data_IF_314592604199
#
_entry.id   IF_314592604199
#
_cell.length_a   1.000
_cell.length_b   1.000
_cell.length_c   1.000
_cell.angle_alpha   90.00
_cell.angle_beta   90.00
_cell.angle_gamma   90.00
#
_symmetry.space_group_name_H-M   'P 1'
#
loop_
_entity.id
_entity.type
_entity.pdbx_description
1 polymer ?
#
# COMPACT_ATOMS: atom_id res chain seq x y z
N UNK A 1 -7.34 -3.20 -12.56
CA UNK A 1 -8.64 -2.18 -10.87
C UNK A 1 -9.24 -1.28 -11.16
N UNK A 2 -10.60 -1.43 -10.94
CA UNK A 2 -11.66 0.07 -10.88
C UNK A 2 -12.04 -0.14 -9.53
N UNK A 3 -11.70 1.02 -8.98
CA UNK A 3 -12.00 1.45 -7.86
C UNK A 3 -12.98 2.85 -7.56
N UNK A 4 -13.43 3.20 -6.32
CA UNK A 4 -14.16 4.21 -6.29
C UNK A 4 -14.00 4.45 -4.60
N UNK A 5 -13.83 5.71 -3.98
CA UNK A 5 -13.38 5.82 -2.58
C UNK A 5 -13.19 6.90 -1.66
N UNK A 6 -12.86 6.86 -0.59
CA UNK A 6 -12.36 8.80 -0.28
C UNK A 6 -11.27 8.60 0.66
N UNK A 7 -10.10 9.80 0.30
CA UNK A 7 -9.43 10.17 0.61
C UNK A 7 -9.25 11.14 1.58
N UNK A 8 -8.64 11.46 2.91
CA UNK A 8 -8.84 12.16 3.71
C UNK A 8 -6.86 12.83 4.00
N UNK A 9 -6.96 13.58 4.08
CA UNK A 9 -5.74 14.78 4.56
C UNK A 9 -6.35 16.19 5.40
N UNK A 10 -5.88 15.77 6.88
CA UNK A 10 -6.59 16.97 7.89
C UNK A 10 -7.86 16.30 7.44
N UNK A 11 -8.08 18.08 7.74
CA UNK A 11 -10.21 18.21 8.00
C UNK A 11 -10.80 18.06 6.62
N UNK A 12 -9.65 17.86 5.69
CA UNK A 12 -9.90 17.38 4.22
C UNK A 12 -10.09 16.28 3.99
N UNK A 13 -11.40 15.86 2.99
CA UNK A 13 -11.72 14.64 2.56
C UNK A 13 -12.22 14.78 1.41
N UNK A 14 -12.19 13.80 0.29
CA UNK A 14 -12.34 13.93 -1.03
C UNK A 14 -12.79 12.37 -1.75
N UNK A 15 -14.04 12.61 -2.16
CA UNK A 15 -14.50 11.34 -2.88
C UNK A 15 -13.86 10.70 -4.18
N UNK A 16 -13.51 10.37 -4.57
CA UNK A 16 -12.44 9.42 -5.75
C UNK A 16 -13.60 8.27 -6.77
N UNK A 17 -13.14 8.29 -7.64
CA UNK A 17 -13.02 7.31 -8.95
C UNK A 17 -11.84 7.16 -9.21
N UNK A 18 -11.68 5.85 -9.53
CA UNK A 18 -9.78 5.29 -10.09
C UNK A 18 -9.75 4.32 -10.23
N UNK A 19 -8.83 4.06 -11.19
CA UNK A 19 -8.25 2.98 -12.14
C UNK A 19 -6.82 2.62 -11.45
N UNK A 20 -6.52 1.71 -10.87
CA UNK A 20 -5.57 1.09 -10.78
C UNK A 20 -4.68 0.01 -11.84
N UNK A 21 -3.85 -0.11 -12.24
CA UNK A 21 -2.90 -0.75 -13.35
C UNK A 21 -1.61 -1.16 -12.49
N UNK A 22 -1.19 -2.36 -12.67
CA UNK A 22 -0.26 -3.16 -11.95
C UNK A 22 0.39 -4.04 -12.83
N UNK A 23 1.85 -3.66 -13.10
CA UNK A 23 2.52 -4.72 -13.79
C UNK A 23 3.51 -5.20 -12.67
N UNK A 24 3.55 -6.54 -12.14
CA UNK A 24 4.20 -6.91 -11.08
C UNK A 24 5.52 -6.49 -11.23
N UNK A 25 6.25 -6.23 -9.96
CA UNK A 25 7.96 -6.25 -10.09
C UNK A 25 8.59 -5.12 -10.61
N UNK A 26 7.41 -4.47 -11.29
CA UNK A 26 7.94 -3.05 -12.59
C UNK A 26 7.23 -1.77 -12.49
N UNK A 27 5.90 -1.84 -12.27
CA UNK A 27 5.62 -0.80 -12.71
C UNK A 27 3.57 -0.52 -11.63
N UNK A 28 3.20 0.28 -11.03
CA UNK A 28 1.89 0.94 -10.62
C UNK A 28 1.23 2.36 -11.22
N UNK A 29 0.22 2.25 -12.14
CA UNK A 29 -0.12 3.06 -12.55
C UNK A 29 -1.28 3.63 -11.63
N UNK A 30 -1.38 5.07 -11.56
CA UNK A 30 -2.67 4.65 -10.17
C UNK A 30 -3.23 6.23 -11.13
N UNK A 31 -4.41 6.84 -11.36
CA UNK A 31 -5.59 7.84 -11.65
C UNK A 31 -6.28 8.08 -11.16
N UNK A 32 -6.70 8.97 -10.51
CA UNK A 32 -7.95 9.03 -9.12
C UNK A 32 -8.47 10.71 -9.72
N UNK A 33 -9.86 10.31 -9.78
CA UNK A 33 -10.43 11.30 -10.35
C UNK A 33 -11.87 11.74 -9.44
N UNK A 34 -12.15 13.09 -9.38
CA UNK A 34 -13.54 13.30 -8.28
C UNK A 34 -14.81 12.55 -9.21
N UNK A 35 -15.76 12.64 -8.47
CA UNK A 35 -17.37 12.08 -9.16
C UNK A 35 -17.53 12.99 -10.68
N UNK A 36 -17.39 14.26 -10.19
CA UNK A 36 -16.99 15.12 -11.41
C UNK A 36 -16.34 14.86 -12.47
N UNK A 37 -15.22 14.25 -12.59
CA UNK A 37 -14.31 13.95 -13.43
C UNK A 37 -13.05 14.83 -13.64
N UNK A 38 -13.41 15.22 -12.88
CA UNK A 38 -11.53 16.19 -12.35
C UNK A 38 -10.62 15.70 -11.80
N UNK A 39 -9.34 15.66 -12.47
CA UNK A 39 -8.38 14.35 -11.96
C UNK A 39 -7.78 15.35 -10.57
N UNK A 40 -7.39 13.96 -9.19
CA UNK A 40 -7.32 14.46 -8.49
C UNK A 40 -6.04 14.03 -8.34
N UNK A 41 -5.49 13.42 -8.51
CA UNK A 41 -4.48 12.41 -8.42
C UNK A 41 -4.04 11.42 -9.58
N UNK A 42 -2.41 11.61 -9.88
CA UNK A 42 -1.98 10.58 -10.71
C UNK A 42 -0.53 10.19 -10.41
N UNK A 43 -0.29 8.85 -10.46
CA UNK A 43 0.62 8.52 -9.80
C UNK A 43 1.43 7.68 -10.91
N UNK A 44 2.32 7.21 -11.30
CA UNK A 44 3.23 6.03 -12.01
C UNK A 44 4.63 5.68 -10.86
N UNK A 45 4.28 4.68 -10.13
CA UNK A 45 5.03 4.38 -9.66
C UNK A 45 6.23 2.70 -9.84
N UNK A 46 7.71 3.23 -9.89
CA UNK A 46 8.35 2.56 -10.42
C UNK A 46 9.44 1.74 -9.49
N UNK A 47 10.35 0.63 -9.34
CA UNK A 47 10.82 0.16 -8.01
C UNK A 47 11.87 1.39 -7.82
N UNK A 48 12.58 1.96 -8.36
CA UNK A 48 13.71 3.85 -8.13
C UNK A 48 12.89 5.15 -7.81
N UNK A 49 11.77 4.89 -8.59
CA UNK A 49 11.36 6.25 -9.15
C UNK A 49 9.72 6.48 -8.75
N UNK A 50 9.29 7.60 -8.85
CA UNK A 50 7.62 7.92 -8.40
C UNK A 50 7.34 9.60 -9.10
N UNK A 51 6.48 9.14 -9.82
CA UNK A 51 6.13 10.64 -10.80
C UNK A 51 4.75 10.60 -10.38
N UNK A 52 4.12 12.04 -9.75
CA UNK A 52 3.08 12.04 -9.33
C UNK A 52 2.75 13.52 -9.52
N UNK A 53 1.56 13.71 -10.15
CA UNK A 53 0.59 14.94 -10.49
C UNK A 53 -0.55 14.42 -9.19
N UNK A 54 -0.60 15.43 -8.13
CA UNK A 54 -1.89 15.53 -7.02
C UNK A 54 -1.93 17.02 -6.79
N UNK A 55 -3.26 17.08 -7.58
CA UNK A 55 -3.97 18.23 -6.32
C UNK A 55 -4.22 18.09 -4.88
N UNK A 56 -4.25 17.35 -4.40
CA UNK A 56 -4.82 16.46 -2.79
C UNK A 56 -3.17 17.03 -2.43
N UNK A 57 -2.38 16.90 -2.81
CA UNK A 57 -0.76 16.59 -2.52
C UNK A 57 -0.06 17.74 -2.43
N UNK A 58 -0.52 18.65 -3.39
CA UNK A 58 -0.34 20.12 -4.24
C UNK A 58 1.08 19.57 -4.70
N UNK A 59 1.32 18.61 -5.32
CA UNK A 59 2.69 18.10 -5.83
C UNK A 59 2.63 17.80 -7.76
N UNK A 60 3.29 18.42 -8.30
CA UNK A 60 3.38 17.76 -9.51
C UNK A 60 4.75 17.46 -10.14
N UNK A 61 5.69 16.68 -9.68
CA UNK A 61 7.03 16.60 -9.52
C UNK A 61 7.19 15.09 -10.01
N UNK A 62 8.50 14.60 -10.62
CA UNK A 62 9.14 13.10 -11.01
C UNK A 62 10.29 13.17 -9.26
N UNK A 63 10.41 12.43 -8.39
CA UNK A 63 10.89 12.28 -7.68
C UNK A 63 11.62 10.06 -7.15
N UNK A 64 11.52 9.62 -6.31
CA UNK A 64 12.13 8.58 -5.25
C UNK A 64 10.67 8.53 -4.52
N UNK A 65 11.00 7.22 -3.61
CA UNK A 65 10.09 6.82 -2.89
C UNK A 65 10.18 7.67 -1.91
N UNK A 66 11.15 8.05 -1.47
CA UNK A 66 11.94 9.76 -0.48
C UNK A 66 10.46 10.13 -0.35
N UNK A 67 10.16 10.93 -1.62
CA UNK A 67 9.11 12.12 -1.99
C UNK A 67 8.19 11.62 -0.99
N UNK A 68 7.61 10.37 -1.76
CA UNK A 68 6.16 9.86 -1.15
C UNK A 68 6.26 9.81 0.31
N UNK A 69 7.03 9.18 1.16
CA UNK A 69 7.08 9.41 2.26
C UNK A 69 6.84 10.52 3.04
N UNK A 70 7.92 11.63 2.79
CA UNK A 70 7.44 12.97 3.15
C UNK A 70 5.69 13.53 2.75
N UNK A 71 5.13 13.44 1.87
CA UNK A 71 4.15 14.01 1.29
C UNK A 71 3.15 13.08 2.36
N UNK A 72 2.96 11.64 2.27
CA UNK A 72 2.25 10.97 2.82
C UNK A 72 2.33 10.50 4.66
N UNK A 73 3.32 10.99 5.12
CA UNK A 73 3.62 10.13 6.68
C UNK A 73 3.56 8.92 6.90
N UNK A 74 3.83 8.45 5.62
CA UNK A 74 4.07 6.65 5.59
C UNK A 74 5.66 5.96 5.30
N UNK A 75 6.39 5.54 5.59
CA UNK A 75 7.41 5.05 5.38
C UNK A 75 7.14 4.23 3.94
N UNK A 76 7.05 4.15 2.98
CA UNK A 76 6.41 3.71 1.48
C UNK A 76 7.68 3.07 0.69
N UNK A 77 8.01 2.06 0.46
CA UNK A 77 9.04 1.77 -1.22
C UNK A 77 8.15 1.39 -2.00
N UNK A 78 8.33 0.70 -3.61
CA UNK A 78 8.09 0.22 -4.18
C UNK A 78 7.25 -1.43 -3.93
N UNK A 79 8.08 -1.88 -3.00
CA UNK A 79 7.59 -3.58 -2.47
C UNK A 79 6.46 -3.35 -1.58
N UNK A 80 6.22 -2.36 -0.35
CA UNK A 80 5.93 -2.44 0.14
C UNK A 80 4.31 -1.78 -0.34
N UNK A 81 4.34 -0.90 -1.21
CA UNK A 81 3.06 -0.29 -2.08
C UNK A 81 2.98 -1.00 -3.14
N UNK A 82 3.38 -1.71 -3.93
CA UNK A 82 2.95 -3.46 -4.07
C UNK A 82 2.44 -4.34 -3.72
N UNK A 83 2.92 -4.51 -2.32
CA UNK A 83 2.27 -5.46 -1.53
C UNK A 83 1.31 -5.58 -0.61
N UNK A 84 1.00 -4.13 -1.01
CA UNK A 84 -0.25 -3.77 -0.36
C UNK A 84 -1.09 -4.26 -0.82
N UNK A 85 -1.44 -3.32 -2.20
CA UNK A 85 -2.14 -3.52 -3.23
C UNK A 85 -2.19 -5.49 -3.59
N UNK A 86 -1.21 -5.85 -3.75
CA UNK A 86 -1.38 -7.36 -4.23
C UNK A 86 -2.22 -8.26 -2.64
N UNK A 87 -2.04 -7.81 -1.60
CA UNK A 87 -2.52 -8.42 -0.43
C UNK A 87 -1.06 -9.74 -0.51
N UNK A 88 -0.01 -9.04 -0.46
CA UNK A 88 1.30 -10.43 -0.28
C UNK A 88 1.60 -10.23 0.99
N UNK A 89 2.81 -10.82 1.29
CA UNK A 89 3.41 -11.05 2.39
C UNK A 89 4.86 -10.12 1.72
N UNK A 90 5.67 -9.16 2.69
CA UNK A 90 7.01 -8.17 1.67
C UNK A 90 7.07 -7.65 3.28
N UNK A 91 8.63 -7.61 3.59
CA UNK A 91 9.52 -7.12 4.25
C UNK A 91 9.84 -5.52 3.69
N UNK A 92 10.82 -4.86 3.98
CA UNK A 92 11.23 -3.50 3.35
C UNK A 92 12.22 -3.64 2.28
N UNK A 93 12.73 -4.76 1.85
CA UNK A 93 13.78 -5.02 1.55
C UNK A 93 13.50 -6.25 0.37
N UNK A 94 12.64 -7.22 0.47
CA UNK A 94 11.66 -8.25 -0.42
C UNK A 94 10.61 -8.65 0.16
N UNK A 95 9.89 -9.10 -1.24
CA UNK A 95 8.90 -9.74 -0.99
C UNK A 95 8.81 -10.94 -2.05
N UNK A 96 10.23 -11.31 -2.56
CA UNK A 96 10.62 -13.01 -2.52
C UNK A 96 9.80 -13.99 -1.35
N UNK A 97 9.24 -14.85 -1.90
CA UNK A 97 9.23 -15.87 -0.74
C UNK A 97 10.06 -16.55 -0.11
N UNK A 98 10.99 -16.87 -0.67
CA UNK A 98 12.32 -17.79 -0.08
C UNK A 98 12.92 -16.90 0.82
N UNK A 99 13.26 -15.81 0.88
CA UNK A 99 13.80 -14.79 1.50
C UNK A 99 12.80 -14.32 2.82
N UNK A 100 11.79 -14.41 2.40
CA UNK A 100 11.35 -14.19 3.30
C UNK A 100 11.29 -15.04 4.66
N UNK A 101 10.82 -15.97 4.26
CA UNK A 101 10.77 -17.17 5.23
C UNK A 101 12.09 -17.21 6.14
N UNK A 102 13.06 -16.94 5.75
CA UNK A 102 14.44 -16.34 7.04
C UNK A 102 14.36 -15.50 7.92
N UNK A 103 13.07 -14.32 7.18
CA UNK A 103 13.41 -13.86 8.08
C UNK A 103 11.88 -13.64 9.15
N UNK A 104 10.72 -14.45 8.68
CA UNK A 104 10.04 -14.13 9.03
C UNK A 104 9.52 -15.34 10.38
N UNK A 105 8.70 -14.12 11.29
CA UNK A 105 8.65 -14.38 12.74
C UNK A 105 7.04 -14.95 12.58
N UNK A 106 6.46 -15.66 13.40
CA UNK A 106 4.94 -16.43 13.02
C UNK A 106 4.33 -16.80 15.17
N UNK A 107 3.27 -16.49 15.04
CA UNK A 107 2.86 -17.00 16.12
C UNK A 107 0.81 -17.12 16.16
N UNK A 108 0.48 -17.68 17.05
CA UNK A 108 -0.92 -17.73 16.67
C UNK A 108 -1.26 -16.13 17.77
N UNK A 109 -2.57 -15.95 17.61
CA UNK A 109 -2.91 -14.55 18.23
C UNK A 109 -3.96 -15.46 19.64
N UNK A 110 -5.18 -15.15 20.71
CA UNK A 110 -5.99 -15.91 21.54
C UNK A 110 -6.84 -16.05 20.60
N UNK A 111 -7.34 -15.65 19.25
CA UNK A 111 -8.52 -16.05 18.44
C UNK A 111 -7.91 -17.44 17.68
N UNK A 112 -6.59 -17.75 17.82
CA UNK A 112 -6.10 -18.83 16.97
C UNK A 112 -5.71 -17.79 15.32
N UNK A 113 -5.61 -16.77 15.04
CA UNK A 113 -5.25 -16.11 13.94
C UNK A 113 -3.89 -16.14 13.93
N UNK A 114 -3.58 -16.53 12.68
CA UNK A 114 -1.97 -16.46 12.75
C UNK A 114 -1.31 -15.16 12.49
N UNK A 115 -0.46 -14.06 13.31
CA UNK A 115 0.87 -13.09 13.39
C UNK A 115 1.86 -13.42 12.50
N UNK A 116 1.96 -13.33 11.56
CA UNK A 116 3.10 -13.02 10.77
C UNK A 116 3.90 -11.31 11.18
N UNK A 117 5.11 -11.68 11.18
CA UNK A 117 6.08 -10.36 11.92
C UNK A 117 7.27 -10.38 11.09
N UNK A 118 7.71 -9.55 9.89
CA UNK A 118 9.01 -9.62 9.50
C UNK A 118 9.18 -7.99 9.81
N UNK A 119 10.53 -8.64 10.88
CA UNK A 119 10.93 -7.03 11.99
C UNK A 119 11.79 -6.59 10.41
N UNK A 120 12.12 -5.20 10.73
CA UNK A 120 12.72 -4.58 10.38
C UNK A 120 14.28 -5.11 9.87
N UNK A 121 14.44 -5.24 8.48
CA UNK A 121 15.36 -6.13 7.82
C UNK A 121 16.58 -4.73 7.30
N UNK A 122 17.74 -4.87 7.85
CA UNK A 122 19.03 -3.64 7.69
C UNK A 122 19.86 -3.80 8.60
N UNK A 123 20.92 -3.43 8.30
CA UNK A 123 22.36 -3.47 9.03
C UNK A 123 23.23 -2.14 8.44
N UNK A 124 23.13 -0.93 9.60
CA UNK A 124 23.96 0.17 9.17
C UNK A 124 22.98 1.38 8.45
N UNK A 125 23.21 1.77 8.00
CA UNK A 125 22.71 3.32 7.18
C UNK A 125 21.60 3.12 6.42
N UNK A 126 21.09 1.60 6.50
CA UNK A 126 19.72 1.32 4.87
C UNK A 126 18.38 0.84 5.95
N UNK A 127 18.91 0.93 7.11
CA UNK A 127 17.45 1.44 8.44
C UNK A 127 16.44 2.26 7.46
N UNK A 128 15.67 1.36 7.12
CA UNK A 128 13.97 1.66 6.88
C UNK A 128 13.64 2.40 8.37
N UNK A 129 13.84 2.02 9.41
CA UNK A 129 13.01 2.31 10.54
C UNK A 129 11.86 1.77 11.08
N UNK A 130 11.44 0.50 10.02
CA UNK A 130 10.05 -0.50 9.71
C UNK A 130 9.81 -1.62 9.26
N UNK A 131 9.28 -2.09 10.48
CA UNK A 131 8.84 -3.07 9.94
C UNK A 131 7.51 -3.63 9.86
N UNK A 132 6.88 -4.93 9.25
CA UNK A 132 5.24 -5.00 9.27
C UNK A 132 4.90 -6.56 9.73
N UNK A 133 3.98 -6.28 10.23
CA UNK A 133 2.92 -7.52 10.76
C UNK A 133 1.80 -7.45 10.32
N UNK A 134 1.02 -9.06 10.00
CA UNK A 134 0.23 -9.42 9.13
C UNK A 134 -0.42 -10.30 10.04
N UNK A 135 -1.62 -9.63 10.34
CA UNK A 135 -2.52 -10.53 10.72
C UNK A 135 -3.69 -10.64 9.96
N UNK A 136 -3.70 -12.70 10.01
CA UNK A 136 -4.28 -14.09 8.91
C UNK A 136 -5.50 -14.26 9.44
N UNK A 137 -6.44 -14.32 8.93
CA UNK A 137 -7.84 -14.83 9.49
C UNK A 137 -7.35 -16.54 8.76
N UNK A 138 -8.16 -17.21 9.88
CA UNK A 138 -8.28 -18.82 9.58
C UNK A 138 -9.59 -19.38 9.64
N UNK A 139 -9.94 -20.02 8.64
CA UNK A 139 -9.02 -20.95 7.83
C UNK A 139 -8.83 -20.13 6.58
N UNK A 140 -7.11 -20.33 5.76
CA UNK A 140 -7.46 -19.73 4.61
C UNK A 140 -5.96 -18.76 4.50
N UNK A 141 -5.74 -18.53 6.46
CA UNK A 141 -4.65 -17.23 5.85
C UNK A 141 -4.75 -15.97 5.42
N UNK A 142 -6.16 -15.50 4.78
CA UNK A 142 -5.84 -14.87 4.27
C UNK A 142 -5.58 -13.18 5.28
N UNK A 143 -4.93 -12.55 4.88
CA UNK A 143 -4.69 -10.84 5.18
C UNK A 143 -5.25 -10.06 6.04
N UNK A 144 -5.79 -9.85 7.05
CA UNK A 144 -6.47 -8.96 7.30
C UNK A 144 -6.20 -8.09 7.29
N UNK A 145 -5.35 -7.74 8.11
CA UNK A 145 -4.58 -6.32 8.00
C UNK A 145 -3.11 -6.85 8.30
N UNK A 146 -2.51 -5.34 7.70
CA UNK A 146 -1.01 -5.18 7.96
C UNK A 146 -0.42 -3.39 8.54
N UNK A 147 0.02 -4.34 9.76
CA UNK A 147 0.76 -3.16 10.92
C UNK A 147 1.97 -2.65 10.33
N UNK A 148 2.24 -1.27 9.90
CA UNK A 148 3.57 -1.07 10.00
C UNK A 148 4.32 -0.46 11.52
N UNK A 149 5.15 -1.01 11.48
CA UNK A 149 5.45 -0.86 12.98
C UNK A 149 7.17 -0.07 13.07
N UNK A 150 7.66 0.80 14.00
CA UNK A 150 8.83 1.91 14.21
C UNK A 150 9.79 0.78 14.59
N UNK A 151 10.81 1.18 15.52
CA UNK A 151 12.11 0.71 15.94
C UNK A 151 11.17 0.35 17.09
N UNK A 152 10.54 1.04 17.89
CA UNK A 152 10.13 1.26 19.52
C UNK A 152 8.85 0.01 19.16
N UNK A 153 8.58 -0.44 18.35
CA UNK A 153 7.29 -1.37 18.07
C UNK A 153 6.10 -1.02 18.16
N UNK A 154 5.85 0.43 17.86
CA UNK A 154 5.02 1.20 17.76
C UNK A 154 3.85 1.14 16.54
N UNK A 155 3.16 1.17 16.46
CA UNK A 155 2.15 0.75 15.48
C UNK A 155 2.51 2.20 14.56
N UNK A 156 2.69 2.68 13.59
CA UNK A 156 2.76 3.62 12.80
C UNK A 156 1.88 3.84 11.66
N UNK A 157 1.25 2.79 10.87
CA UNK A 157 0.18 2.89 10.34
C UNK A 157 -0.53 1.79 10.22
N UNK A 158 -1.83 1.33 9.66
CA UNK A 158 -2.43 -0.05 9.29
C UNK A 158 -2.97 0.65 7.90
N UNK A 159 -3.26 -1.15 7.38
CA UNK A 159 -3.53 -1.48 6.28
C UNK A 159 -4.86 -2.25 6.49
N UNK A 160 -6.31 -2.55 6.24
CA UNK A 160 -6.78 -3.36 6.49
C UNK A 160 -7.43 -3.51 5.07
N UNK A 161 -8.09 -4.77 4.86
CA UNK A 161 -8.57 -5.73 3.77
C UNK A 161 -9.92 -6.30 4.69
N UNK A 162 -10.77 -6.14 3.14
CA UNK A 162 -12.13 -6.97 3.98
C UNK A 162 -12.43 -7.56 2.02
N UNK A 163 -13.17 -8.61 2.14
CA UNK A 163 -13.55 -9.59 1.03
C UNK A 163 -14.94 -9.83 1.00
N UNK A 164 -14.96 -10.03 -0.11
CA UNK A 164 -16.00 -10.62 -0.94
C UNK A 164 -16.54 -12.01 -0.60
N UNK A 165 -17.51 -12.12 -1.05
CA UNK A 165 -18.18 -13.94 -0.42
C UNK A 165 -17.16 -15.21 -1.86
N UNK A 166 -15.90 -14.40 -2.67
CA UNK A 166 -15.45 -14.94 -3.10
C UNK A 166 -13.91 -15.12 -2.90
N UNK A 167 -13.78 -14.69 -1.93
CA UNK A 167 -12.37 -14.40 -1.32
C UNK A 167 -11.57 -13.18 -1.69
N UNK A 168 -12.47 -12.19 -3.17
CA UNK A 168 -11.32 -11.04 -3.72
C UNK A 168 -11.71 -9.90 -2.62
N UNK A 169 -10.45 -9.29 -2.41
CA UNK A 169 -10.69 -7.89 -1.83
C UNK A 169 -11.68 -7.21 -2.81
N UNK A 170 -12.57 -6.47 -1.51
CA UNK A 170 -13.29 -5.70 -1.99
C UNK A 170 -13.75 -3.92 -0.99
N UNK A 171 -12.31 -4.16 -0.14
CA UNK A 171 -11.98 -2.79 0.52
C UNK A 171 -10.76 -3.25 0.92
N UNK A 172 -9.79 -1.54 0.80
CA UNK A 172 -8.50 -1.68 0.86
C UNK A 172 -9.05 -0.41 2.07
N UNK A 173 -8.50 0.00 3.54
CA UNK A 173 -8.54 0.79 4.45
C UNK A 173 -6.85 1.32 4.95
N UNK A 174 -6.63 2.57 4.25
CA UNK A 174 -5.44 2.64 5.26
C UNK A 174 -5.90 3.82 6.12
N UNK A 175 -4.77 3.39 7.22
CA UNK A 175 -4.95 4.93 8.73
C UNK A 175 -3.78 4.97 9.03
N UNK A 176 -3.68 6.19 9.78
CA UNK A 176 -2.47 6.62 10.41
C UNK A 176 -2.83 6.10 12.28
N UNK A 177 -1.87 5.84 12.39
CA UNK A 177 -1.62 5.37 13.81
C UNK A 177 -1.95 6.87 14.96
N UNK A 178 -1.50 7.65 14.53
CA UNK A 178 -1.45 9.04 15.00
C UNK A 178 -2.44 9.87 14.61
N UNK A 179 -2.97 11.31 15.32
CA UNK A 179 -3.62 12.58 14.46
C UNK A 179 -2.76 12.87 13.96
N UNK A 180 -1.43 12.96 13.81
CA UNK A 180 -0.58 13.48 12.80
C UNK A 180 -0.33 13.02 11.79
N UNK A 181 -0.90 11.67 11.48
CA UNK A 181 -0.71 10.96 10.42
C UNK A 181 -2.03 10.94 9.42
N UNK A 182 -2.69 12.24 9.64
CA UNK A 182 -3.73 12.71 8.93
C UNK A 182 -3.96 12.27 6.97
N UNK A 183 -3.49 11.44 6.99
CA UNK A 183 -3.82 10.77 5.53
C UNK A 183 -4.05 9.54 6.03
N UNK A 184 -5.52 9.61 5.56
CA UNK A 184 -6.00 8.13 5.43
C UNK A 184 -6.97 7.79 3.80
N UNK A 185 -6.75 6.73 3.48
CA UNK A 185 -7.60 5.84 2.56
C UNK A 185 -8.71 5.13 2.57
N UNK A 186 -10.03 5.14 2.17
CA UNK A 186 -10.80 3.93 1.99
C UNK A 186 -11.36 4.08 0.38
N UNK A 187 -11.12 2.67 0.37
CA UNK A 187 -10.60 2.27 -0.91
C UNK A 187 -11.68 0.91 -1.62
N UNK A 188 -12.70 1.07 -2.06
CA UNK A 188 -13.58 0.20 -2.49
C UNK A 188 -12.97 0.16 -4.19
N UNK A 189 -13.06 -1.79 -4.28
CA UNK A 189 -12.60 -2.64 -5.95
C UNK A 189 -13.94 -2.50 -6.22
N UNK A 190 -13.64 -2.05 -7.44
CA UNK A 190 -15.37 -2.38 -8.27
C UNK A 190 -15.31 -3.11 -9.15
N UNK A 191 -14.25 -3.74 -9.87
CA UNK A 191 -13.47 -4.44 -10.80
C UNK A 191 -11.98 -5.08 -10.93
N UNK A 192 -11.80 -5.87 -11.00
CA UNK A 192 -10.05 -6.06 -11.25
C UNK A 192 -10.49 -7.08 -13.21
N UNK A 193 -9.18 -6.95 -13.91
CA UNK A 193 -9.20 -7.46 -15.21
C UNK A 193 -7.55 -7.59 -15.12
N UNK A 194 -7.67 -9.24 -15.32
CA UNK A 194 -5.88 -9.15 -15.90
C UNK A 194 -5.64 -9.23 -17.38
N UNK A 195 -5.19 -8.70 -17.48
CA UNK A 195 -4.45 -7.48 -19.10
C UNK A 195 -3.31 -8.48 -19.70
N UNK A 196 -2.82 -9.41 -20.27
CA UNK A 196 -1.87 -9.87 -20.82
C UNK A 196 -0.92 -8.77 -21.37
N UNK A 197 -0.04 -9.21 -21.47
CA UNK A 197 1.04 -8.33 -21.86
C UNK A 197 1.10 -6.55 -21.77
N UNK A 198 0.61 -6.22 -20.70
CA UNK A 198 0.27 -5.05 -20.11
C UNK A 198 1.58 -4.01 -19.70
N UNK A 199 1.80 -3.29 -21.06
CA UNK A 199 2.80 -2.28 -20.48
C UNK A 199 2.58 -0.99 -20.13
N UNK A 200 3.05 -0.58 -18.98
CA UNK A 200 2.56 0.85 -18.26
C UNK A 200 3.90 1.19 -18.50
N UNK A 201 4.09 2.03 -19.64
CA UNK A 201 5.51 3.20 -19.91
C UNK A 201 4.88 4.25 -19.94
N UNK A 202 5.90 5.45 -19.32
CA UNK A 202 6.21 6.56 -19.39
C UNK A 202 5.76 7.46 -20.42
N UNK A 203 6.08 6.62 -21.59
CA UNK A 203 5.24 7.38 -23.17
C UNK A 203 4.24 7.74 -23.46
N UNK A 204 3.41 7.75 -22.40
CA UNK A 204 1.73 8.21 -22.71
C UNK A 204 1.43 8.90 -20.92
N UNK A 205 2.27 9.70 -20.48
CA UNK A 205 1.77 10.40 -19.34
C UNK A 205 1.30 11.73 -19.87
#
# INVERSE_FOLDING_TARGET
IKCSGKARTGEQSINFQGTIRIQKDQAVWVSLRSGIGIEIARVLAEPDSVWINSRLLRIKEKGNWKLLEEYSGYPLNFIAFQGILLRRLFSWSTDNPDRLLDELRYRPDKDGNWIFALPESGSGDDKSGVGFRFLTQTPGYRIESVDMINQDNDIIGRVFYQYDENGFIKRISIKGAEKSNDIGLDMDIKSYEVIPDLDISYKKW
#
